data_IF_353295402393
#
_entry.id   IF_353295402393
#
_cell.length_a   1.000
_cell.length_b   1.000
_cell.length_c   1.000
_cell.angle_alpha   90.00
_cell.angle_beta   90.00
_cell.angle_gamma   90.00
#
_symmetry.space_group_name_H-M   'P 1'
#
loop_
_entity.id
_entity.type
_entity.pdbx_description
1 polymer ?
#
# COMPACT_ATOMS: atom_id res chain seq x y z
N UNK A 1 -5.95 9.19 -0.66
CA UNK A 1 -5.15 7.70 -1.33
C UNK A 1 -6.24 7.34 -2.18
N UNK A 2 -6.17 7.61 -3.72
CA UNK A 2 -7.41 6.94 -4.50
C UNK A 2 -7.30 5.26 -4.13
N UNK A 3 -8.11 5.00 -4.64
CA UNK A 3 -8.21 2.97 -4.44
C UNK A 3 -7.67 2.48 -5.50
N UNK A 4 -6.86 1.28 -5.54
CA UNK A 4 -6.28 0.28 -6.55
C UNK A 4 -7.40 0.24 -7.87
N UNK A 5 -8.87 0.59 -7.49
CA UNK A 5 -10.13 0.49 -8.58
C UNK A 5 -10.12 2.04 -8.90
N UNK A 6 -10.24 2.89 -8.70
CA UNK A 6 -10.33 4.37 -9.24
C UNK A 6 -9.19 4.39 -9.96
N UNK A 7 -8.10 3.65 -10.00
CA UNK A 7 -7.25 3.96 -10.95
C UNK A 7 -7.24 2.91 -11.98
N UNK A 8 -8.26 1.79 -11.72
CA UNK A 8 -8.35 0.95 -13.46
C UNK A 8 -9.46 1.67 -13.55
N UNK A 9 -10.45 2.16 -12.98
CA UNK A 9 -11.76 2.65 -13.83
C UNK A 9 -10.98 4.13 -14.25
N UNK A 10 -9.56 4.79 -14.16
CA UNK A 10 -9.31 5.84 -14.29
C UNK A 10 -8.54 5.01 -16.23
N UNK A 11 -7.82 3.97 -16.08
CA UNK A 11 -7.03 3.58 -17.53
C UNK A 11 -8.38 2.88 -18.05
N UNK A 12 -9.87 2.62 -17.80
CA UNK A 12 -10.75 2.03 -18.45
C UNK A 12 -11.36 3.53 -19.44
N UNK A 13 -11.31 4.52 -18.45
CA UNK A 13 -11.72 6.30 -19.10
C UNK A 13 -11.08 6.62 -20.22
N UNK A 14 -9.02 5.94 -19.65
CA UNK A 14 -8.72 6.63 -20.64
C UNK A 14 -8.69 5.64 -21.97
N UNK A 15 -8.74 4.67 -21.91
CA UNK A 15 -9.03 3.50 -23.00
C UNK A 15 -10.49 4.21 -23.22
N UNK A 16 -11.26 4.55 -23.11
CA UNK A 16 -12.29 5.16 -24.31
C UNK A 16 -12.32 6.37 -24.87
N UNK A 17 -11.45 7.06 -24.17
CA UNK A 17 -10.88 8.36 -25.20
C UNK A 17 -9.74 7.74 -25.61
N UNK A 18 -9.10 7.08 -25.93
CA UNK A 18 -8.63 7.02 -27.08
C UNK A 18 -9.22 6.26 -28.38
N UNK A 19 -10.06 5.63 -27.73
CA UNK A 19 -11.20 5.41 -28.60
C UNK A 19 -11.88 6.26 -29.37
N UNK A 20 -12.46 7.49 -28.88
CA UNK A 20 -12.93 8.45 -29.28
C UNK A 20 -11.77 9.18 -30.10
N UNK A 21 -10.81 9.42 -29.85
CA UNK A 21 -9.28 10.13 -30.40
C UNK A 21 -9.33 9.38 -32.41
N UNK A 22 -9.03 8.21 -31.90
CA UNK A 22 -9.02 7.33 -33.07
C UNK A 22 -10.41 7.44 -33.89
N UNK A 23 -12.02 7.88 -33.80
CA UNK A 23 -12.95 7.84 -34.19
C UNK A 23 -12.66 9.49 -34.95
N UNK A 24 -12.66 10.46 -34.21
CA UNK A 24 -12.59 11.71 -34.25
C UNK A 24 -11.37 12.18 -35.65
N UNK A 25 -10.32 10.98 -35.62
CA UNK A 25 -9.53 11.19 -36.67
C UNK A 25 -10.15 10.49 -37.80
N UNK A 26 -10.47 9.57 -37.95
CA UNK A 26 -11.34 8.43 -38.79
C UNK A 26 -12.39 9.54 -39.47
N UNK A 27 -12.86 10.05 -39.11
CA UNK A 27 -14.11 11.04 -39.13
C UNK A 27 -13.48 12.15 -39.83
N UNK A 28 -12.64 12.69 -39.73
CA UNK A 28 -11.83 13.57 -40.65
C UNK A 28 -11.39 13.44 -42.04
N UNK A 29 -10.60 12.02 -41.77
CA UNK A 29 -9.84 11.64 -43.35
C UNK A 29 -11.29 11.30 -43.58
N UNK A 30 -12.51 10.51 -43.25
CA UNK A 30 -13.86 10.33 -44.38
C UNK A 30 -14.21 11.44 -44.64
N UNK A 31 -14.13 12.35 -44.09
CA UNK A 31 -14.62 13.78 -44.53
C UNK A 31 -13.74 14.44 -45.88
N UNK A 32 -12.72 13.99 -45.37
CA UNK A 32 -11.95 14.70 -46.36
C UNK A 32 -11.53 13.59 -47.95
N UNK A 33 -12.33 12.40 -48.01
CA UNK A 33 -12.28 11.59 -49.08
C UNK A 33 -13.36 11.94 -49.52
N UNK A 34 -14.83 12.15 -49.36
CA UNK A 34 -15.66 13.27 -50.20
C UNK A 34 -15.56 13.70 -51.45
N UNK A 35 -16.21 13.22 -52.50
CA UNK A 35 -16.07 14.23 -53.70
C UNK A 35 -16.65 15.82 -53.37
N UNK A 36 -17.12 16.11 -52.33
CA UNK A 36 -17.68 17.56 -52.19
C UNK A 36 -17.41 17.87 -50.43
N UNK A 37 -16.36 17.65 -49.95
CA UNK A 37 -15.88 17.41 -48.78
C UNK A 37 -16.24 18.81 -48.28
N UNK A 38 -16.48 19.04 -46.91
CA UNK A 38 -16.87 20.21 -45.86
C UNK A 38 -15.47 20.52 -45.62
N UNK A 39 -14.78 21.53 -45.43
CA UNK A 39 -13.14 21.75 -44.74
C UNK A 39 -13.82 22.31 -43.23
N UNK A 40 -14.94 22.80 -42.73
CA UNK A 40 -15.50 23.26 -41.61
C UNK A 40 -16.45 22.04 -40.77
N UNK A 41 -16.21 20.91 -40.88
CA UNK A 41 -16.36 19.82 -40.80
C UNK A 41 -15.05 19.01 -40.37
N UNK A 42 -14.13 18.99 -41.40
CA UNK A 42 -12.93 18.39 -41.46
C UNK A 42 -11.92 19.32 -40.81
N UNK A 43 -12.07 20.43 -40.32
CA UNK A 43 -11.36 21.15 -38.99
C UNK A 43 -12.23 20.60 -37.86
N UNK A 44 -13.64 20.59 -37.48
CA UNK A 44 -14.29 20.17 -36.43
C UNK A 44 -13.23 18.97 -35.69
N UNK A 45 -13.75 17.81 -36.65
CA UNK A 45 -13.35 16.34 -36.44
C UNK A 45 -11.89 16.48 -35.88
N UNK A 46 -10.99 17.53 -36.55
CA UNK A 46 -9.27 17.19 -36.57
C UNK A 46 -9.31 18.06 -35.06
N UNK A 47 -10.15 19.36 -34.66
CA UNK A 47 -9.87 19.98 -33.73
C UNK A 47 -10.53 18.89 -32.65
N UNK A 48 -11.21 18.26 -32.25
CA UNK A 48 -11.38 17.40 -31.42
C UNK A 48 -10.45 16.13 -31.26
N UNK A 49 -9.81 15.86 -32.57
CA UNK A 49 -9.08 14.86 -32.05
C UNK A 49 -7.92 15.51 -31.12
N UNK A 50 -7.40 16.70 -31.32
CA UNK A 50 -6.38 16.74 -31.07
C UNK A 50 -6.67 17.30 -29.48
N UNK A 51 -7.71 17.92 -29.01
CA UNK A 51 -8.47 17.73 -27.69
C UNK A 51 -8.27 16.52 -27.10
N UNK A 52 -9.33 15.29 -27.89
CA UNK A 52 -8.98 14.31 -27.07
C UNK A 52 -7.50 14.18 -27.06
N UNK A 53 -6.67 13.61 -27.91
CA UNK A 53 -5.28 13.14 -27.94
C UNK A 53 -4.56 13.87 -26.38
N UNK A 54 -4.24 15.23 -26.95
CA UNK A 54 -4.12 16.06 -25.44
C UNK A 54 -4.28 15.62 -23.95
N UNK A 55 -5.79 15.35 -24.27
CA UNK A 55 -6.40 14.24 -22.47
C UNK A 55 -5.83 14.03 -22.55
N UNK A 56 -5.46 12.41 -23.39
CA UNK A 56 -5.01 11.06 -23.44
C UNK A 56 -3.30 11.42 -23.01
N UNK A 57 -2.74 11.99 -23.49
CA UNK A 57 -1.61 12.28 -23.11
C UNK A 57 -1.39 12.50 -21.67
N UNK A 58 -2.04 13.69 -21.44
CA UNK A 58 -1.69 14.59 -20.22
C UNK A 58 -2.35 13.27 -19.18
N UNK A 59 -3.30 12.52 -18.95
CA UNK A 59 -4.00 11.41 -18.14
C UNK A 59 -2.83 10.22 -17.71
N UNK A 60 -2.37 9.72 -19.27
CA UNK A 60 -1.56 9.03 -19.02
C UNK A 60 0.16 9.08 -18.56
N UNK A 61 0.55 10.69 -19.14
CA UNK A 61 1.99 10.96 -18.38
C UNK A 61 2.04 10.90 -16.44
N UNK A 62 0.39 11.63 -15.97
CA UNK A 62 -0.13 11.16 -14.41
C UNK A 62 0.11 9.98 -14.23
N UNK A 63 -0.27 8.68 -15.02
CA UNK A 63 -0.61 7.41 -14.14
C UNK A 63 1.27 6.77 -14.12
N UNK A 64 1.56 7.21 -15.28
CA UNK A 64 3.23 6.99 -15.45
C UNK A 64 4.20 7.39 -14.37
N UNK A 65 3.86 8.50 -13.80
CA UNK A 65 4.51 9.00 -12.90
C UNK A 65 3.82 9.07 -11.73
N UNK A 66 2.94 8.40 -11.51
CA UNK A 66 2.11 7.76 -10.46
C UNK A 66 3.05 6.40 -9.97
N UNK A 67 2.89 5.39 -10.96
CA UNK A 67 3.54 4.06 -10.84
C UNK A 67 5.01 4.12 -10.63
N UNK A 68 5.39 4.97 -11.48
CA UNK A 68 7.35 5.16 -11.41
C UNK A 68 7.28 6.08 -9.63
N UNK A 69 6.55 6.75 -9.18
CA UNK A 69 6.50 7.16 -7.92
C UNK A 69 6.37 5.94 -6.62
N UNK A 70 5.11 5.12 -6.85
CA UNK A 70 4.71 3.84 -5.96
C UNK A 70 6.10 2.47 -6.48
N UNK A 71 6.46 2.27 -7.72
CA UNK A 71 7.41 1.10 -7.85
C UNK A 71 9.01 1.49 -7.40
N UNK A 72 9.56 2.57 -7.35
CA UNK A 72 10.61 2.86 -7.41
C UNK A 72 10.68 3.21 -5.22
N UNK A 73 10.04 2.60 -5.01
CA UNK A 73 10.08 2.61 -3.70
C UNK A 73 10.67 3.35 -2.22
N UNK A 74 10.24 4.77 -2.83
CA UNK A 74 10.47 5.83 -1.62
C UNK A 74 9.40 7.37 -1.99
N UNK A 75 9.56 7.80 -0.66
CA UNK A 75 9.17 7.15 0.93
C UNK A 75 7.76 7.09 1.47
N UNK A 76 7.29 6.32 2.25
CA UNK A 76 6.23 6.45 3.44
C UNK A 76 4.87 6.25 2.42
N UNK A 77 4.32 5.11 2.77
CA UNK A 77 2.63 4.61 2.62
C UNK A 77 2.08 3.88 0.94
N UNK A 78 3.18 3.66 0.42
CA UNK A 78 2.59 2.49 -0.31
C UNK A 78 2.28 1.68 0.21
N UNK A 79 0.87 0.62 0.13
CA UNK A 79 0.17 -0.34 0.43
C UNK A 79 1.06 -1.57 1.28
N UNK A 80 2.56 -1.82 0.70
CA UNK A 80 3.42 -2.90 1.26
C UNK A 80 4.03 -2.18 2.94
N UNK A 81 4.57 -1.23 2.45
CA UNK A 81 5.65 -0.63 3.24
C UNK A 81 4.42 -0.27 4.80
N UNK A 82 3.53 0.05 4.73
CA UNK A 82 2.58 0.47 6.09
C UNK A 82 2.41 -1.01 6.71
N UNK A 83 1.98 -1.94 6.02
CA UNK A 83 1.26 -3.26 6.27
C UNK A 83 2.54 -3.88 7.04
N UNK A 84 3.82 -3.96 6.21
CA UNK A 84 5.16 -4.51 6.45
C UNK A 84 5.51 -3.87 8.02
N UNK A 85 5.76 -2.57 7.90
CA UNK A 85 6.56 -1.65 9.65
C UNK A 85 4.76 -2.45 10.15
N UNK A 86 3.91 -2.17 10.41
CA UNK A 86 2.90 -2.90 11.32
C UNK A 86 2.88 -4.30 11.44
N UNK A 87 3.48 -5.20 10.41
CA UNK A 87 3.90 -7.04 10.77
C UNK A 87 5.47 -6.57 11.83
N UNK A 88 6.48 -5.96 11.32
CA UNK A 88 7.40 -5.78 11.93
C UNK A 88 7.56 -5.06 14.00
N UNK A 89 6.44 -4.44 13.68
CA UNK A 89 6.16 -3.55 15.17
C UNK A 89 5.31 -4.85 16.07
N UNK A 90 4.46 -5.61 15.26
CA UNK A 90 3.77 -6.42 15.88
C UNK A 90 5.33 -7.54 16.15
N UNK A 91 5.60 -7.91 15.39
CA UNK A 91 7.03 -9.00 15.93
C UNK A 91 7.62 -8.33 16.82
N UNK A 92 8.36 -7.27 17.31
CA UNK A 92 8.83 -6.84 18.10
C UNK A 92 8.16 -6.34 19.40
N UNK A 93 6.69 -6.18 19.19
CA UNK A 93 5.64 -6.50 20.34
C UNK A 93 5.38 -8.11 20.88
N UNK A 94 5.24 -8.53 20.40
CA UNK A 94 5.46 -10.45 20.46
C UNK A 94 6.68 -10.36 21.07
N UNK A 95 8.05 -10.27 20.85
CA UNK A 95 9.41 -10.46 21.36
C UNK A 95 9.30 -10.26 22.86
N UNK A 96 8.81 -9.05 22.79
CA UNK A 96 8.63 -8.19 24.39
C UNK A 96 8.00 -8.53 25.34
N UNK A 97 6.50 -9.10 24.80
CA UNK A 97 5.69 -9.91 25.49
C UNK A 97 6.60 -11.15 25.96
N UNK A 98 7.01 -12.03 24.79
CA UNK A 98 7.48 -13.21 25.57
C UNK A 98 8.66 -13.47 26.37
N UNK A 99 9.78 -11.87 26.24
CA UNK A 99 10.65 -11.93 27.40
C UNK A 99 10.00 -11.60 28.87
N UNK A 100 9.19 -10.70 28.79
CA UNK A 100 8.20 -10.75 30.20
C UNK A 100 7.49 -11.87 30.34
N UNK A 101 7.06 -12.62 29.90
CA UNK A 101 6.24 -13.91 29.99
C UNK A 101 7.68 -14.69 30.68
N UNK A 102 8.53 -15.06 30.33
CA UNK A 102 9.72 -16.39 30.63
C UNK A 102 10.19 -15.53 32.04
N UNK A 103 10.41 -14.00 32.36
CA UNK A 103 11.06 -13.35 33.18
C UNK A 103 9.72 -13.55 34.38
N UNK A 104 8.13 -13.25 34.35
CA UNK A 104 7.55 -13.53 34.99
C UNK A 104 7.55 -15.32 35.67
N UNK A 105 7.97 -16.28 34.72
CA UNK A 105 7.84 -17.75 34.97
C UNK A 105 9.09 -18.12 36.04
N UNK A 106 10.46 -17.39 35.59
CA UNK A 106 11.32 -17.61 36.39
C UNK A 106 11.57 -16.63 37.81
N UNK A 107 10.18 -15.64 38.34
CA UNK A 107 10.27 -15.45 39.54
C UNK A 107 9.69 -16.09 40.46
N UNK A 108 8.64 -16.52 39.66
CA UNK A 108 7.63 -17.99 40.10
C UNK A 108 8.13 -18.64 40.73
N UNK A 109 9.19 -19.34 39.87
CA UNK A 109 9.93 -20.58 40.25
C UNK A 109 10.70 -20.57 40.86
N UNK A 110 11.51 -19.23 41.15
CA UNK A 110 12.44 -18.93 42.31
C UNK A 110 11.10 -18.82 44.07
N UNK A 111 10.08 -18.05 43.57
CA UNK A 111 9.37 -18.11 44.89
C UNK A 111 8.76 -19.56 45.43
N UNK A 112 8.50 -20.28 44.41
CA UNK A 112 8.09 -21.76 45.05
C UNK A 112 9.40 -22.26 45.50
N UNK A 113 10.47 -22.41 45.26
CA UNK A 113 11.94 -22.62 45.76
C UNK A 113 12.45 -22.15 46.94
N UNK A 114 12.13 -20.49 47.07
CA UNK A 114 12.32 -20.46 48.36
C UNK A 114 11.15 -20.56 49.46
N UNK A 115 9.85 -20.98 49.09
CA UNK A 115 9.02 -21.66 50.03
C UNK A 115 9.14 -23.20 50.42
N UNK A 116 9.34 -23.92 49.78
CA UNK A 116 10.03 -24.81 49.90
C UNK A 116 11.11 -25.06 50.64
N UNK A 117 12.36 -24.08 50.38
CA UNK A 117 13.20 -24.47 51.51
C UNK A 117 12.37 -23.89 52.95
N UNK A 118 12.24 -23.19 52.86
CA UNK A 118 11.33 -22.36 54.37
C UNK A 118 10.77 -23.71 54.93
N UNK A 119 10.40 -24.82 54.48
CA UNK A 119 9.55 -25.38 55.79
C UNK A 119 10.82 -26.62 55.65
N UNK A 120 12.30 -26.74 55.30
CA UNK A 120 13.02 -27.76 55.46
C UNK A 120 14.50 -27.50 56.16
N UNK A 121 13.60 -26.36 57.44
CA UNK A 121 14.54 -25.89 58.61
C UNK A 121 14.71 -26.92 59.64
N UNK A 122 15.41 -27.79 60.24
CA UNK A 122 15.20 -29.04 61.20
C UNK A 122 15.35 -28.00 62.50
N UNK A 123 14.90 -27.77 63.34
CA UNK A 123 15.30 -27.51 65.03
C UNK A 123 16.48 -27.71 65.42
N UNK A 124 17.46 -27.08 65.40
CA UNK A 124 18.31 -27.37 66.16
C UNK A 124 18.08 -27.30 67.10
N UNK A 125 17.81 -27.95 68.11
CA UNK A 125 17.78 -27.68 70.02
C UNK A 125 18.92 -26.74 70.46
N UNK A 126 18.85 -26.27 71.18
CA UNK A 126 20.09 -25.06 71.73
C UNK A 126 20.04 -25.83 73.86
N UNK A 127 21.03 -26.30 74.12
CA UNK A 127 21.77 -26.84 75.30
C UNK A 127 21.40 -25.34 75.93
N UNK A 128 20.52 -25.43 76.73
CA UNK A 128 21.09 -23.95 78.28
C UNK A 128 22.47 -23.93 78.94
N UNK A 129 22.96 -22.79 79.32
CA UNK A 129 23.87 -22.41 80.44
C UNK A 129 23.69 -21.01 80.87
N UNK A 130 23.25 -20.47 81.80
CA UNK A 130 23.40 -20.11 83.29
C UNK A 130 24.39 -19.33 83.33
#
# INVERSE_FOLDING_TARGET
MTAPIDRLQTLDAIEKDIILCLQSAGHALLELSKDKSSLKQAESHSNQFLKTLHHVESKLTEQINYLTQVSTGQPHEGSGYASQKVLQMAWHRLEHLRSRVNELERIKNKQLQTQTRGMMRPMQQQPMNQ
#
